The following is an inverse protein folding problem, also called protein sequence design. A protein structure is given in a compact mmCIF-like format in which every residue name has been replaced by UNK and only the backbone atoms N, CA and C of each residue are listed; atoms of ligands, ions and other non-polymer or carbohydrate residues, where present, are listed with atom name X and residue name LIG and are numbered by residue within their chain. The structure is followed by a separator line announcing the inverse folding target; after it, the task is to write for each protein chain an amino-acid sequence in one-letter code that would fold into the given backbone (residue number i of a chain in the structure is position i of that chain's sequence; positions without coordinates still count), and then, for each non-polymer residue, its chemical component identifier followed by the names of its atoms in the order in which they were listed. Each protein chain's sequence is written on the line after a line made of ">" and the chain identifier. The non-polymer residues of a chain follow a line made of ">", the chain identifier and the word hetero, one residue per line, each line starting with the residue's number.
data_IF_199158642520
#
_entry.id   IF_199158642520
#
_cell.length_a   1.000
_cell.length_b   1.000
_cell.length_c   1.000
_cell.angle_alpha   90.00
_cell.angle_beta   90.00
_cell.angle_gamma   90.00
#
_symmetry.space_group_name_H-M   'P 1'
#
loop_
_entity.id
_entity.type
_entity.pdbx_description
1 polymer ?
#
# COMPACT_ATOMS: atom_id res chain seq x y z
N UNK A 1 16.91 -2.77 -3.15
CA UNK A 1 17.60 -2.65 -2.12
C UNK A 1 19.34 -1.98 -1.87
N UNK A 2 19.81 -0.76 -2.43
CA UNK A 2 20.89 -0.29 -2.30
C UNK A 2 21.62 -0.99 -1.17
N UNK A 3 23.11 -1.59 -1.74
CA UNK A 3 23.89 -2.16 -0.30
C UNK A 3 24.45 -2.01 0.23
N UNK A 4 23.54 -1.35 1.30
CA UNK A 4 24.24 -0.70 1.95
C UNK A 4 23.81 -0.75 3.45
N UNK A 5 24.36 -1.67 4.67
CA UNK A 5 23.23 -1.55 5.93
C UNK A 5 22.92 -0.23 6.72
N UNK A 6 21.75 0.31 6.60
CA UNK A 6 20.94 0.89 7.16
C UNK A 6 21.32 1.40 8.42
N UNK A 7 21.97 2.03 8.69
CA UNK A 7 22.57 2.79 10.06
C UNK A 7 21.78 3.90 10.54
N UNK A 8 20.77 4.65 10.07
CA UNK A 8 19.87 5.11 10.53
C UNK A 8 18.35 4.56 10.33
N UNK A 9 17.96 4.48 11.53
CA UNK A 9 16.61 3.98 11.46
C UNK A 9 15.32 4.45 12.42
N UNK A 10 14.53 4.30 12.91
CA UNK A 10 13.27 4.66 13.98
C UNK A 10 13.70 4.57 15.59
N UNK A 11 14.79 3.58 15.30
CA UNK A 11 15.14 3.57 17.07
C UNK A 11 16.27 3.94 17.06
N UNK A 12 17.14 4.54 16.25
CA UNK A 12 18.49 4.67 16.41
C UNK A 12 18.74 6.83 15.89
N UNK A 13 17.24 7.02 15.39
CA UNK A 13 17.23 8.54 14.96
C UNK A 13 16.17 9.77 15.49
N UNK A 14 16.12 10.44 16.37
CA UNK A 14 14.76 10.92 17.46
C UNK A 14 14.14 11.52 16.01
N UNK A 15 14.02 12.07 15.55
CA UNK A 15 13.10 12.23 14.12
C UNK A 15 12.23 11.50 13.75
N UNK A 16 12.87 9.93 13.69
CA UNK A 16 12.30 9.29 12.88
C UNK A 16 11.27 8.27 14.36
N UNK A 17 11.39 8.76 15.67
CA UNK A 17 11.00 8.24 15.88
C UNK A 17 9.43 9.06 16.40
N UNK A 18 8.84 8.95 15.69
CA UNK A 18 7.27 9.60 15.42
C UNK A 18 6.82 8.94 16.34
N UNK A 19 6.01 9.61 17.13
CA UNK A 19 4.45 8.91 17.90
C UNK A 19 3.14 9.83 17.77
N UNK A 20 2.42 8.17 17.85
CA UNK A 20 0.85 8.59 17.35
C UNK A 20 0.41 10.05 18.08
N UNK A 21 -0.64 10.38 17.34
CA UNK A 21 -1.21 11.58 18.61
C UNK A 21 -2.10 11.16 19.82
N UNK A 22 -1.73 11.51 20.90
CA UNK A 22 -2.64 10.72 21.89
C UNK A 22 -4.16 11.34 21.92
N UNK A 23 -4.41 12.83 21.37
CA UNK A 23 -5.69 12.97 20.80
C UNK A 23 -6.55 13.05 20.13
N UNK A 24 -5.80 11.97 19.19
CA UNK A 24 -6.41 11.38 17.86
C UNK A 24 -6.40 10.36 17.53
N UNK A 25 -6.53 9.20 19.11
CA UNK A 25 -6.79 7.87 18.41
C UNK A 25 -7.76 7.01 17.56
N UNK A 26 -8.42 7.60 17.14
CA UNK A 26 -9.78 7.53 16.45
C UNK A 26 -9.38 6.90 15.26
N UNK A 27 -8.17 7.89 14.57
CA UNK A 27 -7.71 7.45 13.26
C UNK A 27 -6.32 6.26 13.58
N UNK A 28 -6.07 6.00 14.49
CA UNK A 28 -5.23 4.78 14.85
C UNK A 28 -5.60 3.71 14.85
N UNK A 29 -6.63 2.85 13.80
CA UNK A 29 -7.12 1.93 14.00
C UNK A 29 -7.27 1.24 12.84
N UNK A 30 -7.19 -0.01 12.29
CA UNK A 30 -7.27 -0.60 11.05
C UNK A 30 -8.11 -0.49 10.12
N UNK A 31 -8.12 -0.31 9.07
CA UNK A 31 -9.34 -0.76 8.48
C UNK A 31 -10.11 -2.03 7.71
N UNK A 32 -11.26 -2.16 7.53
CA UNK A 32 -12.32 -3.17 8.09
C UNK A 32 -11.65 -4.43 7.54
N UNK A 33 -10.83 -4.48 6.45
CA UNK A 33 -10.37 -5.91 5.30
C UNK A 33 -8.96 -6.21 5.71
N UNK A 34 -8.38 -5.08 6.34
CA UNK A 34 -7.44 -5.54 7.48
C UNK A 34 -7.70 -6.18 9.08
N UNK A 35 -8.45 -5.50 9.75
CA UNK A 35 -9.16 -5.86 11.10
C UNK A 35 -9.33 -8.00 10.72
N UNK A 36 -10.43 -7.79 9.65
CA UNK A 36 -11.01 -9.07 9.47
C UNK A 36 -9.49 -10.36 9.12
N UNK A 37 -8.65 -9.66 8.91
CA UNK A 37 -7.11 -10.45 8.95
C UNK A 37 -6.12 -10.36 9.80
N UNK A 38 -6.14 -9.62 11.37
CA UNK A 38 -5.14 -9.32 11.87
C UNK A 38 -4.64 -10.39 12.49
N UNK A 39 -5.17 -11.16 12.86
CA UNK A 39 -4.62 -12.24 12.77
C UNK A 39 -3.51 -13.20 12.39
N UNK A 40 -3.74 -13.22 10.67
CA UNK A 40 -2.50 -13.16 9.67
C UNK A 40 -1.63 -12.96 9.72
N UNK A 41 -1.21 -11.56 10.50
CA UNK A 41 -0.34 -10.42 10.49
C UNK A 41 0.82 -10.24 11.71
N UNK A 42 1.93 -10.17 12.21
CA UNK A 42 2.67 -9.77 12.74
C UNK A 42 2.22 -8.61 13.54
N UNK A 43 2.35 -8.43 14.44
CA UNK A 43 1.77 -7.01 15.34
C UNK A 43 2.41 -6.25 14.89
N UNK A 44 3.71 -5.90 15.31
CA UNK A 44 4.50 -4.58 14.40
C UNK A 44 4.17 -4.49 12.93
N UNK A 45 3.28 -5.57 12.37
CA UNK A 45 3.03 -4.74 11.07
C UNK A 45 1.53 -4.57 11.19
N UNK A 46 0.10 -4.63 11.55
CA UNK A 46 -0.46 -4.06 12.30
C UNK A 46 -0.47 -3.01 12.50
N UNK A 47 0.45 -2.45 13.34
CA UNK A 47 0.75 -1.59 14.24
C UNK A 47 1.50 -0.26 13.09
N UNK A 48 1.68 -1.14 11.81
CA UNK A 48 2.33 -0.18 10.46
C UNK A 48 0.98 0.38 9.94
N UNK A 49 -0.26 -0.75 9.88
CA UNK A 49 -1.16 -0.57 8.93
C UNK A 49 -2.00 0.54 9.66
N UNK A 50 -2.03 0.50 11.02
CA UNK A 50 -2.90 1.39 11.58
C UNK A 50 -2.65 2.96 11.46
N UNK A 51 -1.28 3.20 11.61
CA UNK A 51 -0.32 4.30 10.96
C UNK A 51 -0.77 5.03 9.87
N UNK A 52 -0.36 4.02 8.68
CA UNK A 52 -0.73 4.09 7.36
C UNK A 52 -2.48 4.29 7.41
N UNK A 53 -3.49 4.13 7.78
CA UNK A 53 -4.53 4.60 7.95
C UNK A 53 -5.40 5.82 8.13
N UNK A 54 -4.25 5.82 9.66
CA UNK A 54 -4.33 7.47 10.10
C UNK A 54 -4.00 8.74 9.04
N UNK A 55 -2.64 7.79 7.99
CA UNK A 55 -2.50 8.93 7.09
C UNK A 55 -3.77 9.02 5.82
N UNK A 56 -4.22 7.82 5.40
CA UNK A 56 -5.49 7.99 4.34
C UNK A 56 -6.44 9.25 5.09
N UNK A 57 -6.99 8.84 6.77
CA UNK A 57 -7.93 9.67 7.35
C UNK A 57 -7.35 11.03 7.28
N UNK A 58 -5.94 11.08 7.41
CA UNK A 58 -5.71 12.60 7.17
C UNK A 58 -6.27 13.32 5.93
N UNK A 59 -5.34 12.60 5.36
CA UNK A 59 -5.64 13.07 3.81
C UNK A 59 -6.90 13.44 2.80
N UNK A 60 -8.08 12.49 3.72
CA UNK A 60 -9.01 12.50 3.22
C UNK A 60 -9.97 13.27 4.04
N UNK A 61 -9.41 14.01 4.91
CA UNK A 61 -9.83 15.58 5.45
C UNK A 61 -10.02 16.34 4.65
N UNK A 62 -11.46 16.74 4.80
CA UNK A 62 -11.99 18.07 3.52
C UNK A 62 -11.31 19.72 3.74
N UNK A 63 -11.08 19.87 4.76
CA UNK A 63 -9.83 20.79 5.44
C UNK A 63 -8.45 20.60 5.39
N UNK A 64 -8.04 19.17 4.77
CA UNK A 64 -6.97 19.19 5.12
C UNK A 64 -6.58 19.84 3.32
N UNK A 65 -5.11 20.71 3.80
CA UNK A 65 -4.52 21.16 2.66
C UNK A 65 -2.64 21.28 2.92
N UNK A 66 -1.85 20.20 2.25
CA UNK A 66 -0.59 20.30 2.88
C UNK A 66 0.50 21.40 2.87
N UNK A 67 0.10 22.15 3.06
CA UNK A 67 0.55 23.59 3.14
C UNK A 67 1.31 24.24 4.47
N UNK A 68 0.97 23.69 5.36
CA UNK A 68 1.28 24.31 6.48
C UNK A 68 2.62 23.30 6.21
N UNK A 69 3.90 24.16 6.73
CA UNK A 69 5.00 23.54 6.90
C UNK A 69 5.81 22.55 8.38
N UNK A 70 4.41 22.86 9.29
CA UNK A 70 4.29 22.41 11.08
C UNK A 70 3.89 20.50 10.25
N UNK A 71 2.67 20.62 9.33
CA UNK A 71 1.69 19.33 9.28
C UNK A 71 2.68 18.69 8.18
N UNK A 72 3.27 19.51 7.08
CA UNK A 72 3.98 18.74 6.07
C UNK A 72 5.12 17.58 7.14
N UNK A 73 6.09 18.51 7.75
CA UNK A 73 7.46 17.72 8.52
C UNK A 73 6.30 16.98 9.41
N UNK A 74 5.50 17.28 10.32
CA UNK A 74 4.67 15.57 11.00
C UNK A 74 4.32 14.46 9.59
N UNK A 75 3.77 15.16 8.81
CA UNK A 75 3.30 13.79 7.94
C UNK A 75 4.60 13.14 7.09
N UNK A 76 5.87 13.92 6.84
CA UNK A 76 7.15 13.22 6.12
C UNK A 76 7.76 12.11 7.58
N UNK A 77 7.45 12.57 8.63
CA UNK A 77 8.23 12.28 9.81
C UNK A 77 7.30 11.11 10.12
N UNK A 78 6.05 10.58 10.07
CA UNK A 78 5.16 9.80 10.31
C UNK A 78 5.64 8.54 8.63
N UNK A 79 5.53 9.21 7.57
CA UNK A 79 6.27 8.27 6.61
C UNK A 79 7.81 7.68 6.90
N UNK A 80 8.39 8.74 7.47
CA UNK A 80 9.60 7.92 7.08
C UNK A 80 9.56 6.72 8.59
N UNK A 81 8.69 6.77 9.31
CA UNK A 81 8.94 6.14 10.53
C UNK A 81 8.16 4.88 9.89
N UNK A 82 7.38 4.98 9.21
CA UNK A 82 6.36 3.89 8.89
C UNK A 82 7.42 3.05 7.76
N UNK A 83 8.26 4.08 6.93
CA UNK A 83 9.31 3.09 6.11
C UNK A 83 10.38 2.28 6.75
N UNK A 84 10.54 3.33 7.58
CA UNK A 84 11.58 2.74 8.18
C UNK A 84 11.20 1.22 9.23
N UNK A 85 9.78 0.91 9.49
CA UNK A 85 9.84 -0.34 10.49
C UNK A 85 9.05 -1.43 9.34
N UNK A 86 8.56 -0.74 8.40
CA UNK A 86 8.36 -1.92 7.25
C UNK A 86 9.81 -2.76 6.76
N UNK A 87 10.32 -1.73 6.45
CA UNK A 87 11.86 -2.47 5.73
C UNK A 87 12.48 -3.19 7.37
N UNK A 88 12.29 -3.06 8.46
CA UNK A 88 13.19 -3.49 9.67
C UNK A 88 12.03 -5.31 10.07
N UNK A 89 10.91 -5.23 9.07
CA UNK A 89 10.10 -6.73 9.59
C UNK A 89 11.22 -7.63 9.00
N UNK A 90 10.73 -8.79 9.94
CA UNK A 90 10.86 -9.74 9.44
C UNK A 90 10.61 -10.58 8.13
N UNK A 91 10.96 -10.96 7.27
CA UNK A 91 11.16 -11.25 5.54
C UNK A 91 9.98 -13.12 5.76
N UNK A 92 9.14 -13.40 6.34
CA UNK A 92 8.67 -14.46 6.48
C UNK A 92 8.59 -15.63 5.07
N UNK A 93 7.74 -14.88 4.66
CA UNK A 93 7.71 -15.02 3.22
C UNK A 93 7.11 -14.44 1.98
N UNK A 94 7.22 -15.00 0.60
CA UNK A 94 6.89 -13.72 -0.41
C UNK A 94 5.59 -13.10 -0.74
N UNK A 95 4.57 -13.63 0.22
CA UNK A 95 3.38 -13.41 -0.17
C UNK A 95 3.46 -12.08 1.24
N UNK A 96 3.91 -12.77 2.21
CA UNK A 96 3.90 -11.48 3.85
C UNK A 96 5.18 -10.29 2.84
N UNK A 97 5.74 -10.52 2.43
CA UNK A 97 7.00 -9.62 1.86
C UNK A 97 5.61 -8.52 0.79
N UNK A 98 5.15 -9.37 -0.10
CA UNK A 98 4.09 -8.66 -0.96
C UNK A 98 3.34 -7.51 -0.13
N UNK A 99 2.66 -8.00 0.79
CA UNK A 99 1.85 -7.51 1.79
C UNK A 99 2.71 -6.33 2.35
N UNK A 100 3.58 -6.12 3.31
CA UNK A 100 4.25 -5.55 3.46
C UNK A 100 4.88 -4.42 2.25
N UNK A 101 5.37 -4.20 1.02
CA UNK A 101 5.22 -3.85 -0.36
C UNK A 101 4.34 -3.28 -0.72
N UNK A 102 3.16 -3.97 -0.49
CA UNK A 102 2.07 -2.82 -0.67
C UNK A 102 1.62 -1.66 0.07
N UNK A 103 2.07 -2.31 1.51
CA UNK A 103 1.44 -1.19 2.22
C UNK A 103 2.40 -0.27 2.36
N UNK A 104 3.64 -0.72 1.97
CA UNK A 104 4.83 0.70 1.59
C UNK A 104 4.19 1.74 0.60
N UNK A 105 3.92 0.97 -0.54
CA UNK A 105 3.76 2.15 -1.76
C UNK A 105 2.19 2.75 -1.09
N UNK A 106 1.44 2.19 -1.13
CA UNK A 106 0.14 2.90 -0.23
C UNK A 106 0.66 4.21 0.57
N UNK A 107 1.52 4.08 1.46
CA UNK A 107 1.87 4.73 2.37
C UNK A 107 2.52 6.00 1.39
N UNK A 108 3.84 5.95 0.57
CA UNK A 108 4.38 6.57 -0.21
C UNK A 108 3.26 7.49 -1.15
N UNK A 109 1.99 7.16 -1.49
CA UNK A 109 0.85 7.80 -2.13
C UNK A 109 -0.12 8.36 -0.93
N UNK A 110 0.57 8.08 -0.02
CA UNK A 110 -0.50 9.17 1.09
C UNK A 110 0.12 10.52 0.97
N UNK A 111 1.20 10.30 0.77
CA UNK A 111 1.94 11.38 1.41
C UNK A 111 1.94 12.80 0.78
N UNK A 112 3.34 13.41 0.95
CA UNK A 112 3.91 14.96 0.68
C UNK A 112 3.89 14.40 -1.20
N UNK A 113 4.21 15.91 -1.46
CA UNK A 113 4.79 15.67 -3.37
C UNK A 113 5.75 15.24 -3.70
N UNK A 114 6.80 15.56 -2.08
CA UNK A 114 8.44 14.56 -2.13
C UNK A 114 8.31 13.29 -2.34
N UNK A 115 7.33 12.30 -2.23
CA UNK A 115 7.54 11.27 -1.64
C UNK A 115 6.71 10.25 -2.53
N UNK A 116 5.73 10.88 -3.63
CA UNK A 116 4.60 10.55 -4.10
C UNK A 116 5.80 10.77 -5.74
N UNK A 117 6.37 12.05 -6.04
CA UNK A 117 7.50 12.08 -7.17
C UNK A 117 8.74 11.62 -7.33
N UNK A 118 9.08 11.25 -6.05
CA UNK A 118 10.76 10.23 -5.98
C UNK A 118 10.30 8.49 -6.53
N UNK A 119 11.78 8.57 -6.79
CA UNK A 119 12.02 7.48 -7.27
C UNK A 119 10.98 6.10 -6.76
N UNK A 120 10.61 5.96 -5.32
CA UNK A 120 10.51 5.24 -4.05
C UNK A 120 9.60 4.74 -5.01
N UNK A 121 8.35 4.99 -5.30
CA UNK A 121 7.27 4.40 -5.51
C UNK A 121 7.10 3.06 -6.65
N UNK A 122 7.99 3.51 -7.78
CA UNK A 122 8.49 3.08 -8.85
C UNK A 122 9.23 1.55 -8.63
N UNK A 123 10.31 2.00 -7.44
CA UNK A 123 11.31 0.74 -7.28
C UNK A 123 10.27 0.02 -6.17
N UNK A 124 9.46 0.53 -5.24
CA UNK A 124 8.45 -0.44 -4.24
C UNK A 124 8.13 -1.43 -5.26
N UNK A 125 7.01 -0.96 -6.10
CA UNK A 125 6.00 -1.37 -7.25
C UNK A 125 6.60 -2.72 -7.69
N UNK A 126 8.10 -1.84 -8.46
CA UNK A 126 8.75 -3.45 -9.21
C UNK A 126 9.24 -4.44 -8.44
N UNK A 127 9.85 -4.23 -7.36
CA UNK A 127 9.28 -5.45 -6.02
C UNK A 127 8.80 -5.96 -5.26
N UNK A 128 7.18 -5.48 -5.81
CA UNK A 128 6.37 -5.76 -5.54
C UNK A 128 5.63 -6.62 -5.99
N UNK A 129 6.06 -6.62 -7.45
CA UNK A 129 5.73 -7.35 -8.87
C UNK A 129 6.03 -8.80 -8.80
N UNK A 130 7.52 -8.50 -8.09
CA UNK A 130 8.58 -9.48 -8.02
C UNK A 130 8.19 -10.78 -6.61
N UNK A 131 7.40 -10.00 -5.84
CA UNK A 131 6.79 -10.79 -5.12
C UNK A 131 5.64 -11.22 -5.17
N UNK A 132 4.80 -10.89 -5.54
CA UNK A 132 3.79 -11.28 -6.32
C UNK A 132 3.84 -12.28 -7.39
N UNK A 133 4.70 -12.34 -8.13
CA UNK A 133 5.46 -13.34 -9.16
C UNK A 133 5.81 -14.51 -8.18
N UNK A 134 6.22 -14.52 -7.32
CA UNK A 134 7.10 -15.75 -6.72
C UNK A 134 5.74 -16.46 -5.88
N UNK A 135 4.96 -15.20 -5.22
CA UNK A 135 4.21 -16.01 -4.61
C UNK A 135 2.42 -16.19 -5.03
N UNK A 136 2.59 -16.17 -6.30
CA UNK A 136 1.23 -16.30 -7.25
C UNK A 136 0.72 -17.84 -7.21
N UNK A 137 1.52 -18.74 -6.55
CA UNK A 137 0.79 -19.99 -6.40
C UNK A 137 0.83 -20.02 -4.91
N UNK A 138 0.61 -19.47 -3.98
CA UNK A 138 0.47 -19.54 -2.74
C UNK A 138 -1.05 -19.51 -2.38
N UNK A 139 -1.23 -21.02 -1.65
CA UNK A 139 -2.61 -21.05 -1.04
C UNK A 139 -3.27 -20.08 -0.13
N UNK A 140 -2.43 -19.12 0.24
CA UNK A 140 -2.72 -17.86 0.93
C UNK A 140 -3.63 -16.77 0.16
N UNK A 141 -3.32 -16.89 -1.16
CA UNK A 141 -3.90 -15.81 -1.89
C UNK A 141 -5.52 -16.95 -2.54
N UNK A 142 -5.53 -17.82 -1.99
CA UNK A 142 -7.07 -18.44 -2.52
C UNK A 142 -7.85 -18.27 -1.51
N UNK A 143 -7.33 -18.13 0.00
CA UNK A 143 -8.59 -17.71 0.81
C UNK A 143 -8.38 -16.41 0.90
N UNK A 144 -7.91 -15.42 0.65
CA UNK A 144 -7.58 -13.86 0.59
C UNK A 144 -7.45 -13.43 -0.65
N UNK A 145 -8.16 -13.50 -1.92
CA UNK A 145 -8.89 -13.06 -3.29
C UNK A 145 -8.65 -11.47 -2.72
N UNK A 146 -9.91 -10.86 -1.95
CA UNK A 146 -9.78 -8.99 -1.73
C UNK A 146 -8.69 -8.77 -1.38
N UNK A 147 -7.89 -9.35 -0.75
CA UNK A 147 -6.57 -8.50 -0.48
C UNK A 147 -5.33 -8.82 -1.69
N UNK A 148 -5.33 -9.87 -2.00
CA UNK A 148 -4.64 -10.01 -3.68
C UNK A 148 -5.24 -8.80 -4.38
N UNK A 149 -6.51 -8.81 -4.42
CA UNK A 149 -7.08 -7.46 -5.71
C UNK A 149 -6.57 -5.87 -5.15
N UNK A 150 -6.36 -5.72 -4.01
CA UNK A 150 -6.22 -4.98 -3.31
C UNK A 150 -4.56 -4.11 -3.62
N UNK A 151 -3.92 -5.20 -3.37
CA UNK A 151 -2.15 -5.20 -3.51
C UNK A 151 -1.75 -5.08 -4.93
N UNK A 152 -2.79 -5.95 -5.91
CA UNK A 152 -2.76 -5.76 -7.58
C UNK A 152 -2.86 -4.64 -8.24
N UNK A 153 -4.07 -4.21 -7.82
CA UNK A 153 -4.07 -2.73 -8.27
C UNK A 153 -3.77 -1.47 -7.49
N UNK A 154 -3.10 -1.63 -6.23
CA UNK A 154 -2.40 -0.48 -5.82
C UNK A 154 -1.03 -1.09 -6.64
N UNK A 155 -0.43 -1.55 -6.58
CA UNK A 155 0.99 -1.66 -7.51
C UNK A 155 0.90 -1.50 -8.57
N UNK A 156 -0.25 -2.15 -9.38
CA UNK A 156 -0.39 -1.61 -10.97
C UNK A 156 -0.60 -0.27 -11.28
N UNK A 157 -1.78 0.44 -10.19
CA UNK A 157 -1.84 1.96 -10.38
C UNK A 157 -0.85 2.64 -9.68
N UNK A 158 0.06 2.50 -9.01
CA UNK A 158 1.74 3.38 -8.93
C UNK A 158 2.65 3.21 -9.66
N UNK A 159 2.52 1.98 -10.93
CA UNK A 159 3.51 1.91 -11.48
C UNK A 159 3.29 2.97 -12.64
N UNK A 160 4.92 3.18 -12.93
CA UNK A 160 4.89 4.28 -14.61
C UNK A 160 4.55 3.14 -15.36
N UNK A 161 3.89 3.56 -16.77
CA UNK A 161 3.85 2.66 -17.74
C UNK A 161 5.14 2.25 -18.28
N UNK A 162 4.82 0.94 -18.64
CA UNK A 162 6.07 0.20 -19.18
C UNK A 162 6.07 -1.60 -18.30
N UNK A 163 7.11 -2.46 -18.42
CA UNK A 163 6.99 -3.50 -17.94
C UNK A 163 6.45 -4.07 -16.64
N UNK A 164 6.70 -3.01 -15.45
CA UNK A 164 6.40 -3.21 -13.78
C UNK A 164 4.43 -3.13 -14.10
N UNK A 165 3.74 -2.14 -14.81
CA UNK A 165 2.60 -1.68 -15.36
C UNK A 165 1.76 -3.26 -16.07
N UNK A 166 2.68 -3.82 -16.77
CA UNK A 166 2.68 -4.81 -17.79
C UNK A 166 2.06 -6.00 -16.86
N UNK A 167 3.32 -6.20 -16.17
CA UNK A 167 3.26 -7.29 -15.66
C UNK A 167 1.90 -7.49 -14.07
N UNK A 168 1.87 -6.72 -13.55
CA UNK A 168 0.29 -6.10 -12.89
C UNK A 168 -0.52 -6.76 -13.66
N UNK A 169 -1.01 -5.60 -14.66
CA UNK A 169 -1.91 -6.59 -15.91
C UNK A 169 -1.75 -7.91 -15.50
N UNK A 170 -0.97 -8.70 -16.52
CA UNK A 170 -0.46 -10.13 -16.33
C UNK A 170 -0.98 -10.76 -15.87
N UNK A 171 -0.91 -10.57 -13.77
CA UNK A 171 -1.20 -11.21 -12.64
C UNK A 171 -2.65 -10.74 -12.49
N UNK A 172 -3.10 -9.57 -13.14
CA UNK A 172 -4.64 -9.72 -12.94
C UNK A 172 -5.82 -10.44 -13.74
N UNK A 173 -5.05 -10.49 -14.94
CA UNK A 173 -5.52 -11.64 -16.26
C UNK A 173 -5.49 -13.10 -15.37
N UNK A 174 -4.23 -13.52 -14.85
CA UNK A 174 -4.29 -14.57 -14.44
C UNK A 174 -4.85 -15.18 -13.54
N UNK A 175 -5.25 -14.27 -12.34
CA UNK A 175 -5.77 -14.36 -10.90
C UNK A 175 -7.22 -14.01 -11.28
N UNK A 176 -7.76 -13.28 -12.53
CA UNK A 176 -9.21 -12.70 -12.66
C UNK A 176 -9.80 -14.45 -12.68
N UNK A 177 -9.61 -15.45 -13.64
CA UNK A 177 -10.07 -16.45 -14.03
C UNK A 177 -10.03 -17.83 -12.63
N UNK A 178 -8.38 -17.74 -12.07
CA UNK A 178 -8.16 -18.79 -11.12
C UNK A 178 -9.17 -18.35 -9.55
N UNK A 179 -8.78 -17.12 -9.27
CA UNK A 179 -9.24 -16.62 -7.53
C UNK A 179 -10.52 -15.54 -7.69
N UNK A 180 -10.68 -15.19 -8.62
CA UNK A 180 -11.79 -13.49 -8.84
C UNK A 180 -13.31 -14.19 -9.25
N UNK A 181 -13.24 -15.44 -8.93
CA UNK A 181 -14.38 -16.15 -9.45
C UNK A 181 -15.23 -15.80 -11.15
N UNK A 182 -13.87 -15.39 -11.63
CA UNK A 182 -14.32 -15.25 -12.95
C UNK A 182 -15.66 -14.50 -13.70
N UNK A 183 -16.18 -13.27 -13.00
CA UNK A 183 -17.03 -12.73 -12.99
C UNK A 183 -16.45 -11.45 -13.15
N UNK A 184 -16.48 -10.56 -14.68
CA UNK A 184 -16.03 -9.29 -14.42
C UNK A 184 -16.30 -8.53 -13.85
N UNK A 185 -15.81 -8.26 -12.41
CA UNK A 185 -15.76 -7.10 -11.39
C UNK A 185 -16.39 -5.59 -12.11
N UNK A 186 -17.11 -4.69 -11.55
CA UNK A 186 -17.75 -3.61 -11.91
C UNK A 186 -16.36 -2.57 -11.46
N UNK A 187 -16.33 -2.00 -12.14
CA UNK A 187 -15.32 -0.32 -11.36
C UNK A 187 -15.98 -0.34 -9.59
N UNK A 188 -17.56 -0.10 -9.75
CA UNK A 188 -17.87 0.55 -8.33
C UNK A 188 -17.74 -0.61 -7.66
N UNK A 189 -18.00 -2.07 -7.81
CA UNK A 189 -17.36 -3.28 -7.13
C UNK A 189 -16.04 -3.21 -7.23
N UNK A 190 -15.15 -3.16 -7.33
CA UNK A 190 -13.47 -3.07 -7.52
C UNK A 190 -13.86 -1.99 -6.17
N UNK A 191 -14.15 -0.75 -6.46
CA UNK A 191 -13.82 0.13 -5.29
C UNK A 191 -14.19 -0.28 -3.58
N UNK A 192 -15.45 -0.40 -4.10
CA UNK A 192 -16.32 -1.57 -2.87
C UNK A 192 -15.02 -2.12 -1.68
N UNK A 193 -14.08 -3.01 -2.76
CA UNK A 193 -13.67 -4.18 -2.49
C UNK A 193 -12.00 -3.17 -2.06
N UNK A 194 -11.74 -1.95 -2.84
CA UNK A 194 -10.33 -1.47 -2.62
C UNK A 194 -10.92 -0.46 -0.62
N UNK A 195 -11.87 0.05 -0.91
CA UNK A 195 -12.04 0.71 0.13
C UNK A 195 -12.29 -0.17 1.95
N UNK A 196 -12.05 -1.48 1.73
CA UNK A 196 -11.91 -2.32 3.18
C UNK A 196 -10.34 -2.30 3.39
N UNK A 197 -9.40 -1.70 2.87
CA UNK A 197 -7.64 -1.48 2.89
C UNK A 197 -8.12 -0.34 2.84
N UNK A 198 -6.58 0.24 3.03
CA UNK A 198 -6.12 1.46 2.79
C UNK A 198 -6.60 2.25 1.40
N UNK A 199 -7.44 3.00 1.57
CA UNK A 199 -8.14 3.67 0.01
C UNK A 199 -8.14 4.89 0.28
N UNK A 200 -7.58 6.29 -0.10
CA UNK A 200 -8.24 7.68 -0.17
C UNK A 200 -8.47 7.61 -1.58
N UNK A 201 -9.90 7.73 -1.73
CA UNK A 201 -10.77 8.47 -2.52
C UNK A 201 -10.05 9.72 -3.40
N UNK A 202 -9.66 10.73 -2.67
CA UNK A 202 -9.19 11.54 -3.27
C UNK A 202 -7.31 11.63 -3.73
N UNK A 203 -6.70 10.96 -3.10
CA UNK A 203 -5.42 10.24 -3.68
C UNK A 203 -5.01 9.18 -4.86
N UNK A 204 -5.55 8.10 -4.54
CA UNK A 204 -5.59 6.84 -5.59
C UNK A 204 -6.56 6.69 -6.70
N UNK A 205 -7.84 7.22 -6.46
CA UNK A 205 -9.02 7.68 -7.61
C UNK A 205 -8.28 7.74 -8.94
N UNK A 206 -8.03 8.59 -9.05
CA UNK A 206 -7.42 9.10 -10.86
C UNK A 206 -6.44 7.73 -10.97
N UNK A 207 -5.96 7.37 -10.49
CA UNK A 207 -4.35 6.44 -10.86
C UNK A 207 -5.36 5.05 -10.96
N UNK A 208 -6.16 4.52 -10.27
CA UNK A 208 -6.68 3.47 -10.10
C UNK A 208 -7.63 3.28 -11.21
N UNK A 209 -8.42 4.40 -11.84
CA UNK A 209 -9.45 4.58 -12.82
C UNK A 209 -8.80 4.30 -13.88
N UNK A 210 -7.74 4.95 -13.87
CA UNK A 210 -6.74 5.27 -15.08
C UNK A 210 -6.13 3.86 -15.16
N UNK A 211 -5.68 2.61 -14.53
CA UNK A 211 -5.48 1.76 -14.22
C UNK A 211 -6.23 0.72 -15.31
N UNK A 212 -7.63 1.03 -14.34
CA UNK A 212 -8.84 0.15 -14.31
C UNK A 212 -9.10 0.28 -16.37
N UNK A 213 -9.06 1.31 -16.56
CA UNK A 213 -9.16 1.52 -18.43
C UNK A 213 -8.40 1.23 -19.01
N UNK A 214 -6.72 0.81 -18.54
CA UNK A 214 -5.88 0.30 -18.88
C UNK A 214 -5.75 -1.35 -18.87
N UNK A 215 -6.45 -1.79 -18.09
CA UNK A 215 -6.98 -3.46 -18.39
C UNK A 215 -7.98 -3.51 -19.26
N UNK A 216 -8.86 -2.96 -19.45
CA UNK A 216 -10.14 -2.89 -20.10
C UNK A 216 -10.28 -2.69 -21.74
N UNK A 217 -9.27 -1.96 -22.42
CA UNK A 217 -9.06 -1.32 -23.58
C UNK A 217 -7.80 -1.90 -24.19
N UNK A 218 -7.36 -3.34 -23.77
CA UNK A 218 -6.95 -4.16 -24.60
C UNK A 218 -7.30 -5.28 -24.86
N UNK A 219 -8.54 -5.32 -24.71
CA UNK A 219 -9.15 -6.67 -25.54
C UNK A 219 -9.48 -6.24 -27.32
#
# INVERSE_FOLDING_TARGET
>A
MTGSDRIVNNTTFAELRWGRDPFSAEFFILAPGFQKRADLFPEDFIEVLKDIHALQCIQDLPSYTCQNPIEMCRIDNQQASIGSRLVGLPKLSAFMEACYLGAYLSACMLCSKVWRHSVMPSHVSHHLLHKLQESNDDLFWDDHPDLLMWILYTGGSFSPKGPTRSGFKALLQINHTLRFKAKSISLPELLEVLRQFVWSERMYRAQVEEFWEDIHTET
#
